data_IF_954335660318
#
_entry.id   IF_954335660318
#
_cell.length_a   1.000
_cell.length_b   1.000
_cell.length_c   1.000
_cell.angle_alpha   90.00
_cell.angle_beta   90.00
_cell.angle_gamma   90.00
#
_symmetry.space_group_name_H-M   'P 1'
#
loop_
_entity.id
_entity.type
_entity.pdbx_description
1 polymer ?
#
# COMPACT_ATOMS: atom_id res chain seq x y z
N UNK A 1 -24.57 7.04 14.16
CA UNK A 1 -23.90 6.52 14.94
C UNK A 1 -22.84 5.13 14.45
N UNK A 2 -22.22 5.40 13.96
CA UNK A 2 -20.93 4.26 14.16
C UNK A 2 -20.88 3.34 14.99
N UNK A 3 -21.03 1.94 15.19
CA UNK A 3 -20.91 1.03 16.19
C UNK A 3 -19.28 0.79 16.70
N UNK A 4 -18.66 0.81 17.34
CA UNK A 4 -16.92 0.85 17.73
C UNK A 4 -17.06 -0.30 16.98
N UNK A 5 -16.03 -0.37 15.98
CA UNK A 5 -15.13 -1.41 14.89
C UNK A 5 -14.51 -2.40 16.15
N UNK A 6 -15.62 -3.98 16.45
CA UNK A 6 -14.93 -4.54 17.19
C UNK A 6 -13.31 -4.73 17.04
N UNK A 7 -12.47 -4.73 17.60
CA UNK A 7 -11.29 -5.31 17.82
C UNK A 7 -11.12 -6.34 16.77
N UNK A 8 -10.28 -6.80 16.01
CA UNK A 8 -9.88 -8.08 15.55
C UNK A 8 -8.94 -9.04 16.41
N UNK A 9 -9.40 -9.99 16.03
CA UNK A 9 -9.19 -11.33 17.14
C UNK A 9 -7.19 -11.11 16.22
N UNK A 10 -6.62 -12.33 17.24
CA UNK A 10 -4.92 -12.32 17.14
C UNK A 10 -4.95 -12.98 15.69
N UNK A 11 -5.81 -14.42 15.87
CA UNK A 11 -6.10 -15.07 14.76
C UNK A 11 -6.79 -13.97 12.86
N UNK A 12 -7.74 -13.07 12.86
CA UNK A 12 -7.66 -12.28 12.18
C UNK A 12 -6.81 -10.99 11.67
N UNK A 13 -5.77 -10.64 12.88
CA UNK A 13 -4.40 -10.24 12.59
C UNK A 13 -3.61 -10.77 11.76
N UNK A 14 -3.35 -12.18 12.28
CA UNK A 14 -2.62 -13.07 11.26
C UNK A 14 -2.84 -13.41 10.07
N UNK A 15 -4.36 -13.57 9.70
CA UNK A 15 -5.07 -13.79 8.31
C UNK A 15 -4.34 -12.82 7.58
N UNK A 16 -4.60 -11.34 7.89
CA UNK A 16 -4.61 -9.89 7.31
C UNK A 16 -2.81 -10.28 7.44
N UNK A 17 -1.56 -10.27 8.22
CA UNK A 17 -0.25 -10.26 7.50
C UNK A 17 -0.23 -11.47 6.36
N UNK A 18 -0.40 -12.68 6.93
CA UNK A 18 -0.74 -13.27 5.45
C UNK A 18 -1.35 -12.81 4.38
N UNK A 19 -2.36 -12.17 4.36
CA UNK A 19 -2.82 -11.74 2.75
C UNK A 19 -1.94 -10.31 1.99
N UNK A 20 -1.70 -9.68 3.61
CA UNK A 20 -0.72 -8.58 2.85
C UNK A 20 0.00 -8.62 2.27
N UNK A 21 1.20 -10.11 2.63
CA UNK A 21 2.41 -10.71 1.73
C UNK A 21 1.89 -11.64 0.97
N UNK A 22 0.66 -11.89 0.31
CA UNK A 22 -0.23 -12.55 -0.87
C UNK A 22 -0.21 -11.03 -2.05
N UNK A 23 -0.52 -10.24 -1.49
CA UNK A 23 -0.73 -9.29 -2.35
C UNK A 23 0.57 -8.80 -2.77
N UNK A 24 1.51 -8.60 -1.82
CA UNK A 24 2.68 -7.91 -2.27
C UNK A 24 3.14 -8.91 -3.64
N UNK A 25 3.00 -10.25 -3.05
CA UNK A 25 3.55 -11.71 -4.28
C UNK A 25 3.12 -11.66 -5.33
N UNK A 26 1.71 -11.06 -5.34
CA UNK A 26 0.60 -11.38 -6.55
C UNK A 26 1.02 -9.82 -7.28
N UNK A 27 1.34 -9.10 -6.98
CA UNK A 27 1.80 -7.69 -7.65
C UNK A 27 3.07 -7.72 -8.21
N UNK A 28 4.47 -8.63 -7.28
CA UNK A 28 5.73 -8.78 -8.18
C UNK A 28 5.11 -9.42 -8.97
N UNK A 29 4.56 -10.51 -9.11
CA UNK A 29 4.75 -11.75 -10.44
C UNK A 29 3.56 -11.43 -11.42
N UNK A 30 2.73 -9.83 -11.60
CA UNK A 30 1.74 -9.74 -12.56
C UNK A 30 0.45 -10.63 -11.78
N UNK A 31 -0.18 -11.33 -11.09
CA UNK A 31 -0.85 -12.20 -10.61
C UNK A 31 -2.17 -11.34 -10.72
N UNK A 32 -3.07 -11.06 -11.50
CA UNK A 32 -4.52 -10.16 -11.16
C UNK A 32 -5.08 -11.17 -10.11
N UNK A 33 -5.40 -9.76 -8.95
CA UNK A 33 -6.14 -10.33 -8.15
C UNK A 33 -6.93 -9.16 -7.45
N UNK A 34 -7.87 -9.18 -6.69
CA UNK A 34 -8.71 -8.16 -5.97
C UNK A 34 -8.02 -7.40 -4.47
N UNK A 35 -7.05 -6.32 -4.79
CA UNK A 35 -5.88 -6.71 -3.86
C UNK A 35 -6.36 -5.04 -2.84
N UNK A 36 -7.24 -4.23 -3.36
CA UNK A 36 -7.59 -3.36 -2.99
C UNK A 36 -8.25 -3.24 -1.39
N UNK A 37 -9.02 -4.14 -1.17
CA UNK A 37 -9.47 -4.82 0.19
C UNK A 37 -8.49 -4.58 1.18
N UNK A 38 -7.74 -5.47 0.98
CA UNK A 38 -6.14 -5.90 1.69
C UNK A 38 -5.77 -4.97 2.05
N UNK A 39 -5.15 -3.98 1.28
CA UNK A 39 -4.33 -2.34 1.57
C UNK A 39 -5.72 -1.33 2.49
N UNK A 40 -7.05 -1.35 2.07
CA UNK A 40 -8.04 -0.92 2.79
C UNK A 40 -8.28 -1.39 4.29
N UNK A 41 -7.96 -2.63 4.75
CA UNK A 41 -8.19 -3.37 5.67
C UNK A 41 -6.81 -3.10 6.91
N UNK A 42 -5.83 -3.15 5.91
CA UNK A 42 -4.38 -2.67 6.32
C UNK A 42 -4.19 -1.67 7.08
N UNK A 43 -5.06 -0.38 6.19
CA UNK A 43 -4.58 0.72 6.41
C UNK A 43 -5.28 1.17 7.87
N UNK A 44 -6.36 0.44 8.14
CA UNK A 44 -7.57 0.42 9.16
C UNK A 44 -6.56 -0.17 10.90
N UNK A 45 -5.72 -1.44 10.52
CA UNK A 45 -5.32 -1.96 11.41
C UNK A 45 -3.94 -1.17 11.65
N UNK A 46 -3.34 -0.75 10.40
CA UNK A 46 -1.76 -0.34 10.72
C UNK A 46 -1.75 1.14 9.91
N UNK A 47 -2.49 2.07 10.36
CA UNK A 47 -2.70 3.46 10.07
C UNK A 47 -1.06 4.81 9.80
N UNK A 48 -0.59 4.04 10.89
CA UNK A 48 0.88 4.74 10.41
C UNK A 48 2.20 3.76 9.84
N UNK A 49 1.69 3.00 9.04
CA UNK A 49 2.37 2.28 8.64
C UNK A 49 1.90 2.30 6.84
N UNK A 50 3.47 2.32 6.22
CA UNK A 50 3.57 2.87 4.28
C UNK A 50 2.76 1.96 3.93
N UNK A 51 2.84 1.04 4.09
CA UNK A 51 2.92 -0.39 3.21
C UNK A 51 1.05 -0.43 2.31
N UNK A 52 0.05 -0.03 3.43
CA UNK A 52 -1.15 0.18 2.50
C UNK A 52 -0.94 0.94 1.53
N UNK A 53 -0.26 2.54 1.61
CA UNK A 53 -0.33 3.19 0.97
C UNK A 53 0.90 3.48 -0.27
N UNK A 54 1.59 2.40 -0.13
CA UNK A 54 2.77 2.01 -1.45
C UNK A 54 1.74 0.72 -2.20
N UNK A 55 1.08 -0.13 -1.57
CA UNK A 55 0.06 -1.09 -2.15
C UNK A 55 -1.05 -0.33 -3.42
N UNK A 56 -1.52 0.26 -2.47
CA UNK A 56 -2.27 1.21 -3.43
C UNK A 56 -1.89 2.05 -4.32
N UNK A 57 -1.09 2.59 -3.97
CA UNK A 57 -0.10 3.76 -5.59
C UNK A 57 0.59 2.81 -6.53
N UNK A 58 1.39 1.62 -6.08
CA UNK A 58 1.89 1.02 -7.12
C UNK A 58 0.31 -0.04 -7.65
N UNK A 59 -0.44 -0.24 -7.24
CA UNK A 59 -1.82 -0.71 -8.22
C UNK A 59 -2.30 0.46 -9.02
N UNK A 60 -2.60 1.83 -8.85
CA UNK A 60 -2.76 3.16 -9.32
C UNK A 60 -1.97 2.71 -10.65
N UNK A 61 -0.96 2.91 -10.12
CA UNK A 61 0.39 3.19 -11.51
C UNK A 61 0.20 1.94 -12.44
N UNK A 62 0.14 0.85 -11.99
CA UNK A 62 -0.11 -0.46 -13.10
C UNK A 62 -1.44 -0.58 -13.28
N UNK A 63 -2.49 0.47 -13.15
CA UNK A 63 -3.87 -0.03 -13.94
C UNK A 63 -4.29 1.66 -14.40
N UNK A 64 -2.97 2.35 -14.80
CA UNK A 64 -3.53 3.91 -15.97
C UNK A 64 -3.70 5.00 -15.03
N UNK A 65 -3.46 4.92 -13.84
CA UNK A 65 -3.28 5.80 -12.95
C UNK A 65 -2.47 6.29 -12.55
N UNK A 66 -1.00 6.49 -12.91
CA UNK A 66 0.44 6.80 -12.44
C UNK A 66 0.18 8.18 -11.28
N UNK A 67 -0.02 9.08 -12.00
CA UNK A 67 -0.29 10.31 -10.98
C UNK A 67 -0.79 10.29 -9.59
N UNK A 68 -1.66 9.68 -9.51
CA UNK A 68 -2.69 9.47 -8.27
C UNK A 68 -1.82 8.23 -7.48
N UNK A 69 -1.52 7.62 -8.08
CA UNK A 69 -0.79 6.49 -7.74
C UNK A 69 0.76 6.91 -6.98
N UNK A 70 1.34 7.38 -7.69
CA UNK A 70 2.74 8.54 -6.81
C UNK A 70 2.65 9.30 -5.93
N UNK A 71 1.09 9.81 -6.01
CA UNK A 71 1.29 10.76 -4.93
C UNK A 71 0.62 10.27 -3.51
N UNK A 72 -0.18 9.12 -4.01
CA UNK A 72 0.27 8.39 -2.89
C UNK A 72 1.02 7.17 -1.93
N UNK A 73 1.65 7.41 -2.62
CA UNK A 73 3.34 6.86 -2.40
C UNK A 73 3.81 7.62 -1.89
N UNK A 74 4.14 8.94 -1.94
CA UNK A 74 4.48 10.36 -1.31
C UNK A 74 3.94 10.75 -0.24
N UNK A 75 2.45 10.52 -0.35
CA UNK A 75 1.88 11.13 1.14
C UNK A 75 2.09 9.86 2.24
N UNK A 76 2.23 8.70 1.69
CA UNK A 76 2.58 7.31 2.66
C UNK A 76 3.95 7.17 3.02
N UNK A 77 5.24 8.34 2.36
CA UNK A 77 6.48 8.31 2.83
C UNK A 77 6.53 9.61 3.42
N UNK A 78 5.99 10.65 3.57
CA UNK A 78 5.82 11.93 4.57
C UNK A 78 4.93 12.06 5.75
N UNK A 79 4.06 10.76 5.85
CA UNK A 79 3.09 10.61 7.12
C UNK A 79 3.23 9.62 7.73
N UNK A 80 3.72 8.26 6.88
CA UNK A 80 4.01 7.23 8.01
C UNK A 80 5.31 6.77 8.69
N UNK A 81 4.96 6.73 10.02
CA UNK A 81 6.01 6.77 11.07
C UNK A 81 6.83 4.76 11.01
N UNK A 82 6.16 3.57 10.26
CA UNK A 82 6.99 2.97 9.93
C UNK A 82 7.21 2.34 8.53
N UNK A 83 7.97 1.91 7.94
CA UNK A 83 8.45 1.81 6.52
C UNK A 83 8.53 3.09 5.58
N UNK A 84 8.21 4.07 6.05
CA UNK A 84 8.19 5.54 5.31
C UNK A 84 9.78 5.32 4.22
N UNK A 85 11.10 5.01 5.03
CA UNK A 85 12.07 4.50 4.20
C UNK A 85 11.54 3.69 2.87
N UNK A 86 10.89 2.47 3.21
CA UNK A 86 10.79 2.05 1.77
C UNK A 86 9.61 2.53 1.03
N UNK A 87 8.31 3.48 1.45
CA UNK A 87 8.21 4.31 0.36
C UNK A 87 9.50 5.16 -0.36
N UNK A 88 9.95 5.92 0.37
CA UNK A 88 10.60 6.53 -0.48
C UNK A 88 11.92 5.75 -1.68
N UNK A 89 12.10 4.57 -1.27
CA UNK A 89 12.75 3.66 -2.09
C UNK A 89 11.89 3.83 -3.01
N UNK A 90 10.99 3.08 -3.20
CA UNK A 90 9.77 2.75 -4.14
C UNK A 90 9.84 4.43 -4.89
N UNK A 91 9.65 5.70 -4.52
CA UNK A 91 9.27 6.52 -5.10
C UNK A 91 10.66 6.88 -5.71
N UNK A 92 11.88 6.81 -5.86
CA UNK A 92 13.41 6.53 -6.24
C UNK A 92 13.24 5.96 -7.45
N UNK A 93 12.52 4.48 -6.98
CA UNK A 93 12.72 3.27 -8.37
C UNK A 93 11.67 3.76 -9.66
N UNK A 94 10.77 4.27 -8.88
CA UNK A 94 9.70 5.08 -9.51
C UNK A 94 10.02 6.21 -10.69
N UNK A 95 11.25 7.26 -10.31
CA UNK A 95 11.33 8.02 -10.41
C UNK A 95 12.74 8.07 -11.32
N UNK A 96 13.22 6.18 -11.50
CA UNK A 96 14.38 5.99 -12.02
C UNK A 96 13.84 5.79 -13.40
N UNK A 97 12.78 5.00 -13.32
CA UNK A 97 12.15 3.92 -14.52
C UNK A 97 11.34 5.19 -15.26
N UNK A 98 10.47 5.82 -14.65
CA UNK A 98 9.42 6.88 -15.30
C UNK A 98 9.90 8.10 -14.33
N UNK A 99 10.89 8.96 -15.07
CA UNK A 99 11.01 10.48 -15.00
C UNK A 99 9.93 11.51 -15.05
N UNK A 100 8.95 11.06 -15.82
CA UNK A 100 7.78 11.98 -15.71
C UNK A 100 6.93 12.45 -14.61
N UNK A 101 6.80 11.21 -13.54
CA UNK A 101 6.45 10.82 -12.55
C UNK A 101 6.76 12.19 -11.55
N UNK A 102 7.86 11.93 -11.49
CA UNK A 102 8.94 12.81 -10.55
C UNK A 102 8.72 14.24 -10.65
N UNK A 103 7.95 14.64 -11.02
CA UNK A 103 8.32 16.26 -11.62
C UNK A 103 7.24 17.54 -10.86
#
# INVERSE_FOLDING_TARGET
MSLPQAAATADQIDDLHLMMAVAILAGQRGVEAPLMPIFDTWSQHYPQDALAGIGRGLHLIGHGNPEAGYAMIEDAARTATTRAAQARDVLDSLASDFPELAR
#
